data_IF_497154392479
#
_entry.id   IF_497154392479
#
_cell.length_a   1.000
_cell.length_b   1.000
_cell.length_c   1.000
_cell.angle_alpha   90.00
_cell.angle_beta   90.00
_cell.angle_gamma   90.00
#
_symmetry.space_group_name_H-M   'P 1'
#
loop_
_entity.id
_entity.type
_entity.pdbx_description
1 polymer ?
#
# COMPACT_ATOMS: atom_id res chain seq x y z
N UNK A 1 -14.34 9.82 -9.05
CA UNK A 1 -15.86 10.01 -9.48
C UNK A 1 -16.70 10.64 -7.91
N UNK A 2 -17.45 11.81 -7.90
CA UNK A 2 -17.92 12.23 -7.11
C UNK A 2 -19.22 11.50 -7.43
N UNK A 3 -19.64 10.63 -6.37
CA UNK A 3 -21.25 9.94 -5.70
C UNK A 3 -21.87 11.00 -5.89
N UNK A 4 -21.95 12.02 -5.08
CA UNK A 4 -22.94 12.70 -4.26
C UNK A 4 -23.11 14.01 -5.98
N UNK A 5 -24.34 14.22 -6.89
CA UNK A 5 -24.75 14.79 -7.28
C UNK A 5 -25.50 15.98 -7.19
N UNK A 6 -26.26 16.00 -5.54
CA UNK A 6 -27.20 16.79 -4.94
C UNK A 6 -26.59 17.32 -3.72
N UNK A 7 -26.95 18.44 -3.31
CA UNK A 7 -26.96 18.19 -1.86
C UNK A 7 -27.92 17.61 -0.87
N UNK A 8 -29.20 17.58 -1.74
CA UNK A 8 -30.02 16.64 -0.81
C UNK A 8 -30.00 15.25 -0.46
N UNK A 9 -28.60 14.66 -1.71
CA UNK A 9 -28.11 13.16 -1.35
C UNK A 9 -26.64 13.00 -0.09
N UNK A 10 -27.15 14.04 0.66
CA UNK A 10 -26.20 14.33 1.92
C UNK A 10 -26.71 14.08 3.10
N UNK A 11 -27.82 14.36 2.97
CA UNK A 11 -28.86 14.53 4.06
C UNK A 11 -28.52 13.05 4.83
N UNK A 12 -28.62 13.89 6.34
CA UNK A 12 -28.73 12.07 6.86
C UNK A 12 -29.69 11.58 7.11
N UNK A 13 -30.40 10.38 6.19
CA UNK A 13 -31.87 9.96 6.39
C UNK A 13 -31.21 8.27 7.37
N UNK A 14 -30.65 7.65 8.11
CA UNK A 14 -30.09 7.51 9.10
C UNK A 14 -30.24 7.76 10.46
N UNK A 15 -30.68 8.99 10.73
CA UNK A 15 -30.97 9.19 12.36
C UNK A 15 -32.61 8.98 12.45
N UNK A 16 -33.07 8.49 10.92
CA UNK A 16 -34.65 8.40 11.30
C UNK A 16 -35.53 9.52 11.62
N UNK A 17 -34.52 11.01 11.69
CA UNK A 17 -35.09 12.53 11.57
C UNK A 17 -34.70 13.40 10.20
N UNK A 18 -35.82 13.64 9.69
CA UNK A 18 -35.99 14.29 8.69
C UNK A 18 -35.38 15.53 8.46
N UNK A 19 -35.87 15.84 9.61
CA UNK A 19 -35.15 17.73 9.89
C UNK A 19 -33.78 18.02 10.07
N UNK A 20 -33.24 16.75 10.59
CA UNK A 20 -31.55 16.83 11.07
C UNK A 20 -31.09 17.46 9.70
N UNK A 21 -31.20 17.61 8.61
CA UNK A 21 -30.74 17.80 7.45
C UNK A 21 -28.88 17.14 7.20
N UNK A 22 -28.52 17.84 6.51
CA UNK A 22 -27.13 17.56 6.60
C UNK A 22 -25.70 17.20 7.86
N UNK A 23 -25.61 15.59 8.26
CA UNK A 23 -24.60 16.09 9.65
C UNK A 23 -23.46 15.52 9.18
N UNK A 24 -22.14 16.52 9.50
CA UNK A 24 -21.01 16.79 9.12
C UNK A 24 -20.13 16.46 10.67
N UNK A 25 -18.90 16.12 9.89
CA UNK A 25 -17.83 15.93 11.39
C UNK A 25 -17.01 16.71 10.95
N UNK A 26 -16.93 17.81 11.77
CA UNK A 26 -15.28 18.78 11.92
C UNK A 26 -13.95 17.77 11.79
N UNK A 27 -13.43 18.50 11.39
CA UNK A 27 -11.63 18.22 10.72
C UNK A 27 -10.77 19.16 10.81
N UNK A 28 -9.80 18.78 10.98
CA UNK A 28 -8.74 20.08 11.02
C UNK A 28 -7.51 19.70 9.33
N UNK A 29 -7.75 20.61 8.32
CA UNK A 29 -7.22 20.84 7.23
C UNK A 29 -5.75 20.69 7.45
N UNK A 30 -4.38 20.25 7.42
CA UNK A 30 -3.31 20.28 7.80
C UNK A 30 -2.49 21.31 7.11
N UNK A 31 -2.69 21.98 5.97
CA UNK A 31 -2.57 22.66 5.42
C UNK A 31 -2.67 24.18 5.73
N UNK A 32 -3.74 24.60 6.69
CA UNK A 32 -3.51 25.61 6.81
C UNK A 32 -4.28 25.65 8.20
N UNK A 33 -4.65 24.56 9.19
CA UNK A 33 -5.26 24.06 10.15
C UNK A 33 -6.41 24.95 10.50
N UNK A 34 -7.50 24.98 9.44
CA UNK A 34 -8.67 25.50 9.16
C UNK A 34 -9.48 24.04 9.58
N UNK A 35 -10.82 24.50 10.24
CA UNK A 35 -11.43 23.26 10.51
C UNK A 35 -12.61 23.61 9.12
N UNK A 36 -12.63 21.77 8.53
CA UNK A 36 -13.46 21.54 7.42
C UNK A 36 -14.76 20.69 8.12
N UNK A 37 -15.72 20.87 7.41
CA UNK A 37 -16.93 20.09 7.72
C UNK A 37 -17.01 18.74 6.44
N UNK A 38 -16.93 17.79 6.69
CA UNK A 38 -16.88 16.70 6.04
C UNK A 38 -18.16 15.83 5.91
N UNK A 39 -19.31 15.65 5.16
CA UNK A 39 -20.48 15.06 5.62
C UNK A 39 -20.31 13.62 5.51
N UNK A 40 -21.64 12.97 6.77
CA UNK A 40 -21.54 11.85 7.26
C UNK A 40 -21.64 10.81 6.27
N UNK A 41 -22.51 10.95 5.10
CA UNK A 41 -22.64 10.37 3.62
C UNK A 41 -21.19 10.12 2.86
N UNK A 42 -20.65 10.99 2.99
CA UNK A 42 -19.28 11.02 2.17
C UNK A 42 -18.40 9.83 2.89
N UNK A 43 -18.20 10.39 4.34
CA UNK A 43 -17.29 9.23 5.02
C UNK A 43 -18.22 7.81 5.29
N UNK A 44 -19.02 7.33 5.32
CA UNK A 44 -19.78 6.17 5.44
C UNK A 44 -19.84 5.29 4.14
N UNK A 45 -19.97 6.04 2.99
CA UNK A 45 -19.82 5.64 1.68
C UNK A 45 -18.69 5.38 1.27
N UNK A 46 -17.48 5.77 1.94
CA UNK A 46 -15.95 5.04 1.16
C UNK A 46 -15.78 3.22 2.13
N UNK A 47 -15.73 2.76 0.44
CA UNK A 47 -15.19 1.11 0.65
C UNK A 47 -13.82 1.03 1.65
N UNK A 48 -12.91 1.73 1.95
CA UNK A 48 -11.78 1.69 2.28
C UNK A 48 -11.07 2.59 2.86
N UNK A 49 -10.34 2.87 4.22
CA UNK A 49 -9.58 4.53 4.97
C UNK A 49 -8.20 4.17 3.89
N UNK A 50 -8.10 5.35 3.43
CA UNK A 50 -6.81 5.70 3.45
C UNK A 50 -6.21 6.85 4.47
N UNK A 51 -4.87 6.38 5.03
CA UNK A 51 -4.58 7.38 5.62
C UNK A 51 -5.11 7.76 7.21
N UNK A 52 -6.12 6.42 7.41
CA UNK A 52 -6.65 6.58 8.57
C UNK A 52 -6.06 5.51 9.92
N UNK A 53 -5.28 6.84 10.53
CA UNK A 53 -4.18 5.53 11.68
C UNK A 53 -4.26 6.40 12.85
N UNK A 54 -3.87 5.12 13.94
CA UNK A 54 -3.84 6.10 15.12
C UNK A 54 -2.37 5.87 15.63
N UNK A 55 -1.84 7.01 16.93
CA UNK A 55 -0.61 6.35 17.35
C UNK A 55 -0.52 7.40 18.73
N UNK A 56 0.58 6.74 19.62
CA UNK A 56 0.83 7.04 21.00
C UNK A 56 0.97 8.61 21.05
N UNK A 57 1.38 9.35 20.20
CA UNK A 57 1.12 10.60 20.23
C UNK A 57 0.86 11.28 18.56
N UNK A 58 0.91 12.55 18.05
CA UNK A 58 0.22 12.98 16.80
C UNK A 58 0.80 12.74 15.95
N UNK A 59 2.61 12.88 16.48
CA UNK A 59 3.56 12.64 15.28
C UNK A 59 3.37 11.10 14.86
N UNK A 60 3.44 10.13 16.02
CA UNK A 60 3.39 8.66 15.03
C UNK A 60 2.04 8.49 14.46
N UNK A 61 0.31 8.85 14.55
CA UNK A 61 -0.73 8.91 14.01
C UNK A 61 -0.22 9.43 12.71
N UNK A 62 0.38 10.88 12.51
CA UNK A 62 0.62 11.33 10.81
C UNK A 62 1.72 10.67 10.32
N UNK A 63 2.69 10.01 10.93
CA UNK A 63 3.57 9.28 10.08
C UNK A 63 2.87 8.06 9.74
N UNK A 64 1.94 7.22 10.25
CA UNK A 64 1.19 6.00 9.96
C UNK A 64 0.02 6.48 9.07
N UNK A 65 -0.94 7.08 9.14
CA UNK A 65 -1.53 8.21 7.72
C UNK A 65 -0.62 8.04 6.55
N UNK A 66 0.06 9.47 6.61
CA UNK A 66 1.23 9.48 5.19
C UNK A 66 1.64 8.26 4.81
N UNK A 67 2.24 7.34 5.52
CA UNK A 67 2.72 5.83 4.92
C UNK A 67 1.82 5.25 4.49
N UNK A 68 0.81 5.14 4.77
CA UNK A 68 -0.29 4.39 4.37
C UNK A 68 -0.80 5.35 2.47
N UNK A 69 -0.51 6.60 2.73
CA UNK A 69 -1.30 7.33 1.69
C UNK A 69 -0.42 6.97 0.47
N UNK A 70 1.12 6.98 0.68
CA UNK A 70 2.08 6.87 0.01
C UNK A 70 2.38 5.48 -0.60
N UNK A 71 2.52 4.31 0.18
CA UNK A 71 1.98 2.95 -0.27
C UNK A 71 0.84 2.66 -1.57
N UNK A 72 -0.27 3.37 -1.13
CA UNK A 72 -1.29 3.21 -2.05
C UNK A 72 -1.16 3.85 -2.95
N UNK A 73 -0.84 5.18 -2.53
CA UNK A 73 -0.41 6.29 -4.36
C UNK A 73 0.87 5.59 -4.90
N UNK A 74 1.55 4.79 -4.85
CA UNK A 74 3.09 4.34 -5.25
C UNK A 74 2.77 3.04 -5.76
N UNK A 75 2.31 2.03 -4.62
CA UNK A 75 1.44 1.16 -5.23
C UNK A 75 0.99 1.03 -6.72
N UNK A 76 -0.09 1.61 -6.54
CA UNK A 76 -1.01 2.29 -7.68
C UNK A 76 -0.31 2.64 -8.51
N UNK A 77 0.61 3.04 -8.58
CA UNK A 77 1.79 4.01 -9.98
C UNK A 77 2.60 3.03 -10.31
N UNK A 78 2.84 2.54 -9.36
CA UNK A 78 4.16 1.09 -9.72
C UNK A 78 3.48 0.48 -10.87
N UNK A 79 1.73 -0.19 -10.37
CA UNK A 79 1.41 -1.01 -11.38
C UNK A 79 1.03 -0.65 -12.66
N UNK A 80 0.35 0.48 -12.22
CA UNK A 80 -0.68 1.54 -13.46
C UNK A 80 0.29 1.46 -14.83
N UNK A 81 1.91 1.72 -14.50
CA UNK A 81 3.06 2.01 -15.30
C UNK A 81 3.86 0.93 -15.68
N UNK A 82 3.62 -0.39 -15.05
CA UNK A 82 4.27 -1.58 -15.13
C UNK A 82 5.82 -1.04 -14.97
N UNK A 83 5.88 -0.74 -13.71
CA UNK A 83 7.35 0.49 -13.25
C UNK A 83 8.29 -1.43 -13.30
N UNK A 84 9.83 -1.29 -13.61
CA UNK A 84 10.74 -2.70 -13.00
C UNK A 84 11.31 -1.68 -11.86
N UNK A 85 11.37 -2.42 -10.57
CA UNK A 85 11.86 -2.09 -9.55
C UNK A 85 13.27 -2.53 -9.43
N UNK A 86 14.17 -1.98 -8.62
CA UNK A 86 15.67 -2.54 -8.58
C UNK A 86 15.48 -3.60 -7.20
N UNK A 87 16.24 -4.74 -7.50
CA UNK A 87 16.07 -5.29 -5.96
C UNK A 87 16.69 -4.72 -5.19
N UNK A 88 16.61 -5.04 -3.73
CA UNK A 88 17.27 -4.77 -2.72
C UNK A 88 18.25 -5.48 -2.41
N UNK A 89 19.77 -5.33 -2.30
CA UNK A 89 20.97 -5.87 -2.74
C UNK A 89 20.86 -6.91 -1.49
N UNK A 90 21.73 -7.47 -1.22
CA UNK A 90 21.56 -9.03 -0.33
C UNK A 90 22.45 -8.15 1.03
N UNK A 91 23.49 -7.45 0.85
CA UNK A 91 24.27 -6.78 1.82
C UNK A 91 23.23 -5.82 3.01
N UNK A 92 22.54 -4.87 2.13
CA UNK A 92 21.20 -4.33 2.79
C UNK A 92 20.35 -5.06 3.43
N UNK A 93 19.59 -5.98 2.90
CA UNK A 93 18.97 -6.46 3.67
C UNK A 93 19.64 -7.74 4.41
N UNK A 94 20.65 -8.21 4.87
CA UNK A 94 21.42 -8.74 5.86
C UNK A 94 21.81 -7.89 7.17
N UNK A 95 21.43 -6.58 6.87
CA UNK A 95 20.91 -5.56 8.26
C UNK A 95 19.98 -5.73 8.96
N UNK A 96 19.44 -6.86 8.23
CA UNK A 96 17.78 -7.20 9.13
C UNK A 96 17.77 -8.67 9.20
N UNK A 97 17.97 -8.81 9.87
CA UNK A 97 18.26 -10.59 10.56
C UNK A 97 16.89 -11.36 10.95
N UNK A 98 16.02 -10.48 11.21
CA UNK A 98 14.08 -11.10 11.57
C UNK A 98 13.69 -10.98 10.29
N UNK A 99 13.55 -10.12 9.51
CA UNK A 99 13.26 -10.24 8.18
C UNK A 99 14.03 -10.97 7.13
N UNK A 100 14.92 -11.38 7.00
CA UNK A 100 16.12 -12.19 5.96
C UNK A 100 15.85 -14.02 6.99
N UNK A 101 15.29 -13.76 8.41
CA UNK A 101 14.69 -15.40 8.78
C UNK A 101 13.44 -15.61 8.07
N UNK A 102 12.07 -14.42 8.15
CA UNK A 102 11.23 -14.84 7.62
C UNK A 102 11.20 -15.15 6.11
N UNK A 103 11.81 -14.35 5.27
CA UNK A 103 11.79 -14.86 3.73
C UNK A 103 12.49 -16.01 3.82
N UNK A 104 13.11 -16.53 4.79
CA UNK A 104 14.12 -17.67 4.52
C UNK A 104 13.30 -18.96 5.28
N UNK A 105 12.18 -18.46 5.57
CA UNK A 105 11.42 -19.30 6.27
C UNK A 105 9.94 -20.12 5.12
N UNK A 106 9.74 -18.82 4.28
CA UNK A 106 8.73 -19.11 3.15
C UNK A 106 9.51 -19.51 2.04
N UNK A 107 10.65 -19.46 1.79
CA UNK A 107 11.37 -19.86 0.88
C UNK A 107 11.84 -21.64 0.81
N UNK A 108 11.75 -21.82 2.49
CA UNK A 108 11.41 -23.07 2.89
C UNK A 108 10.79 -23.87 2.59
N UNK A 109 9.49 -23.19 2.56
CA UNK A 109 7.53 -23.75 2.34
C UNK A 109 7.91 -24.03 0.78
N UNK A 110 8.76 -22.89 -0.20
CA UNK A 110 8.82 -23.80 -1.66
C UNK A 110 8.51 -22.17 -2.18
N UNK A 111 7.88 -21.01 -1.44
CA UNK A 111 7.79 -19.87 -1.88
C UNK A 111 9.04 -18.83 -2.01
N UNK A 112 9.78 -18.66 -3.32
CA UNK A 112 10.66 -17.65 -3.56
C UNK A 112 10.24 -16.43 -3.62
N UNK A 113 10.73 -15.26 -2.80
CA UNK A 113 10.73 -13.90 -2.14
C UNK A 113 11.91 -13.01 -2.78
N UNK A 114 11.53 -11.99 -3.60
CA UNK A 114 11.68 -11.26 -4.30
C UNK A 114 11.71 -9.64 -3.17
N UNK A 115 12.53 -8.96 -2.62
CA UNK A 115 12.45 -7.78 -2.41
C UNK A 115 13.35 -6.33 -3.06
N UNK A 116 11.92 -5.62 -3.51
CA UNK A 116 12.30 -4.21 -4.37
C UNK A 116 12.14 -3.24 -3.44
N UNK A 117 12.91 -2.00 -3.76
CA UNK A 117 13.39 -0.74 -3.44
C UNK A 117 11.83 0.40 -4.35
N UNK A 118 10.98 0.14 -4.21
CA UNK A 118 10.05 1.08 -4.60
C UNK A 118 9.36 2.22 -4.06
N UNK A 119 11.06 3.12 -3.97
CA UNK A 119 11.15 4.66 -3.81
C UNK A 119 10.86 5.14 -4.87
N UNK A 120 11.22 4.58 -5.83
CA UNK A 120 11.61 5.17 -7.45
C UNK A 120 12.55 6.73 -7.05
N UNK A 121 13.80 5.93 -6.57
CA UNK A 121 14.95 6.67 -7.13
C UNK A 121 15.10 7.46 -5.50
N UNK A 122 14.43 7.04 -4.39
CA UNK A 122 14.65 7.53 -3.03
C UNK A 122 13.22 8.78 -3.29
N UNK A 123 12.31 8.96 -3.60
CA UNK A 123 11.75 10.27 -3.31
C UNK A 123 10.35 9.45 -2.37
N UNK A 124 9.93 8.32 -2.08
CA UNK A 124 9.27 7.82 -1.43
C UNK A 124 9.35 6.84 -0.69
N UNK A 125 9.08 6.62 0.89
CA UNK A 125 9.53 5.58 1.83
C UNK A 125 8.79 4.20 1.19
N UNK A 126 8.82 3.64 0.51
CA UNK A 126 7.98 2.45 0.17
C UNK A 126 8.95 1.44 -0.40
N UNK A 127 8.78 0.29 -0.06
CA UNK A 127 8.84 -1.13 -0.33
C UNK A 127 7.84 -1.74 -1.01
N UNK A 128 8.82 -3.01 -1.73
CA UNK A 128 7.55 -4.01 -2.35
C UNK A 128 8.10 -4.98 -2.42
N UNK A 129 7.35 -6.03 -1.73
CA UNK A 129 7.72 -7.54 -1.66
C UNK A 129 7.17 -8.16 -2.79
N UNK A 130 7.96 -9.30 -2.81
CA UNK A 130 6.53 -10.21 -4.01
C UNK A 130 6.98 -11.87 -3.48
N UNK A 131 6.07 -13.02 -3.36
CA UNK A 131 6.09 -13.95 -2.84
C UNK A 131 5.29 -14.48 -4.74
N UNK A 132 6.30 -15.77 -4.86
CA UNK A 132 6.11 -16.34 -6.06
C UNK A 132 5.82 -17.56 -5.77
N UNK A 133 4.51 -18.01 -6.36
CA UNK A 133 4.46 -19.63 -6.11
C UNK A 133 4.90 -20.23 -7.83
N UNK A 134 5.90 -21.19 -8.02
CA UNK A 134 6.45 -21.79 -8.59
C UNK A 134 5.48 -22.75 -9.15
N UNK A 135 4.75 -23.06 -8.86
CA UNK A 135 3.50 -24.24 -9.04
C UNK A 135 2.80 -24.09 -10.23
N UNK A 136 2.47 -23.05 -10.00
CA UNK A 136 1.27 -22.41 -11.09
C UNK A 136 1.72 -21.14 -11.49
N UNK A 137 2.89 -20.74 -11.24
CA UNK A 137 3.29 -18.93 -11.79
C UNK A 137 2.72 -17.50 -11.31
N UNK A 138 1.63 -17.76 -9.90
CA UNK A 138 1.19 -16.81 -9.66
C UNK A 138 1.99 -15.80 -8.41
N UNK A 139 1.65 -14.92 -8.65
CA UNK A 139 2.48 -13.70 -7.46
C UNK A 139 1.31 -12.98 -6.70
N UNK A 140 2.45 -12.76 -5.54
CA UNK A 140 1.42 -11.84 -4.73
C UNK A 140 2.24 -10.89 -4.19
N UNK A 141 1.91 -9.27 -4.70
CA UNK A 141 3.19 -8.64 -4.26
C UNK A 141 2.34 -7.11 -3.40
N UNK A 142 3.12 -7.40 -2.39
CA UNK A 142 2.98 -6.49 -1.19
C UNK A 142 4.01 -5.71 -0.75
N UNK A 143 3.02 -4.28 -0.56
CA UNK A 143 3.88 -2.91 -0.32
C UNK A 143 3.79 -2.60 0.79
N UNK A 144 4.64 -1.94 1.35
CA UNK A 144 4.70 -1.16 2.88
C UNK A 144 5.78 0.11 2.79
N UNK A 145 5.46 1.17 3.71
CA UNK A 145 5.30 2.47 3.95
C UNK A 145 6.07 2.77 5.12
N UNK A 146 7.28 3.44 5.42
CA UNK A 146 7.43 4.15 6.43
C UNK A 146 8.82 4.73 5.96
N UNK A 147 8.97 6.25 7.28
CA UNK A 147 10.63 6.83 6.45
C UNK A 147 11.67 5.80 7.15
N UNK A 148 11.61 4.75 8.30
CA UNK A 148 12.24 3.38 8.66
C UNK A 148 12.57 2.63 7.66
N UNK A 149 13.96 2.80 6.93
CA UNK A 149 13.69 1.30 5.59
C UNK A 149 13.39 0.06 6.53
N UNK A 150 13.96 -0.12 7.39
CA UNK A 150 13.35 -1.64 8.68
C UNK A 150 12.47 -1.94 8.54
N UNK A 151 10.94 -0.98 9.45
CA UNK A 151 10.06 -0.66 9.84
C UNK A 151 9.19 -0.57 8.25
N UNK A 152 9.38 -0.24 7.00
CA UNK A 152 9.04 -0.29 6.18
C UNK A 152 8.88 -1.93 5.69
N UNK A 153 10.30 -2.64 5.70
CA UNK A 153 10.60 -3.79 4.87
C UNK A 153 10.01 -4.81 5.68
N UNK A 154 9.79 -4.74 7.49
CA UNK A 154 9.60 -5.54 8.20
C UNK A 154 7.73 -5.91 8.05
N UNK A 155 7.15 -4.60 7.90
CA UNK A 155 5.54 -4.20 7.49
C UNK A 155 5.12 -5.46 5.83
N UNK A 156 5.99 -5.10 4.78
CA UNK A 156 5.95 -5.50 3.62
C UNK A 156 5.87 -7.16 3.68
N UNK A 157 7.06 -7.35 4.65
CA UNK A 157 7.18 -8.88 4.01
C UNK A 157 6.06 -9.34 5.38
N UNK A 158 5.75 -9.07 6.46
CA UNK A 158 4.49 -9.42 7.76
C UNK A 158 3.06 -9.72 6.64
N UNK A 159 3.00 -8.39 5.76
CA UNK A 159 1.56 -8.33 5.07
C UNK A 159 1.10 -8.88 4.33
N UNK A 160 2.43 -10.11 3.80
CA UNK A 160 2.49 -10.74 2.58
C UNK A 160 1.63 -12.17 2.66
N UNK A 161 1.22 -12.21 4.04
CA UNK A 161 0.73 -13.83 4.63
C UNK A 161 -0.36 -13.22 5.45
N UNK A 162 -0.30 -11.47 5.76
CA UNK A 162 -1.91 -11.03 6.89
C UNK A 162 -2.84 -11.56 6.60
N UNK A 163 -3.32 -13.22 7.05
CA UNK A 163 -4.59 -13.43 7.22
C UNK A 163 -5.03 -14.42 6.10
N UNK A 164 -3.80 -15.18 5.49
CA UNK A 164 -3.67 -15.60 4.67
C UNK A 164 -3.15 -17.26 5.25
N UNK A 165 -3.69 -18.45 4.30
CA UNK A 165 -2.80 -19.58 4.48
C UNK A 165 -1.98 -19.94 3.71
N UNK A 166 -0.60 -20.50 3.37
CA UNK A 166 -0.02 -20.59 2.50
C UNK A 166 -0.78 -21.69 1.16
N UNK A 167 -1.86 -22.23 1.82
CA UNK A 167 -3.02 -22.97 0.76
C UNK A 167 -3.76 -22.15 0.34
N UNK A 168 -3.94 -21.17 0.43
CA UNK A 168 -4.66 -19.93 0.01
C UNK A 168 -4.34 -19.16 -1.25
N UNK A 169 -3.04 -19.42 -1.49
CA UNK A 169 -2.00 -18.91 -2.67
C UNK A 169 -2.70 -18.69 -3.90
N UNK A 170 -3.50 -19.80 -4.22
CA UNK A 170 -3.74 -20.51 -5.00
C UNK A 170 -4.84 -19.76 -6.31
N UNK A 171 -5.21 -18.73 -5.53
CA UNK A 171 -6.47 -17.91 -5.63
C UNK A 171 -5.51 -16.37 -6.43
N UNK A 172 -4.41 -16.31 -6.38
CA UNK A 172 -3.51 -15.15 -7.15
C UNK A 172 -3.62 -15.57 -8.72
N UNK A 173 -3.14 -14.08 -9.43
CA UNK A 173 -3.33 -14.73 -10.71
C UNK A 173 -1.89 -14.31 -11.25
N UNK A 174 -1.40 -15.64 -12.42
CA UNK A 174 -0.09 -15.41 -13.05
C UNK A 174 0.03 -13.70 -13.44
N UNK A 175 1.20 -12.90 -13.60
CA UNK A 175 1.35 -11.68 -14.02
C UNK A 175 1.28 -12.00 -15.70
N UNK A 176 0.84 -10.93 -15.86
CA UNK A 176 0.48 -10.93 -17.77
C UNK A 176 1.68 -9.39 -18.07
N UNK A 177 1.62 -10.13 -19.78
CA UNK A 177 2.35 -8.97 -20.82
C UNK A 177 1.51 -7.96 -21.39
N UNK A 178 0.15 -8.24 -21.29
CA UNK A 178 -1.18 -7.23 -21.37
C UNK A 178 -1.21 -5.81 -20.33
N UNK A 179 -0.23 -4.80 -20.73
CA UNK A 179 0.10 -3.34 -19.59
C UNK A 179 -1.22 -2.96 -19.71
N UNK A 180 -2.14 -3.00 -20.57
CA UNK A 180 -3.44 -1.98 -20.77
C UNK A 180 -3.81 -2.77 -19.50
N UNK A 181 -4.61 -3.76 -19.36
CA UNK A 181 -4.79 -4.61 -18.92
C UNK A 181 -5.09 -3.99 -17.66
N UNK A 182 -2.98 -4.31 -17.10
CA UNK A 182 -2.88 -4.29 -15.54
C UNK A 182 -3.18 -2.42 -15.34
N UNK A 183 -3.40 -1.47 -16.12
CA UNK A 183 -3.75 -0.28 -16.17
C UNK A 183 -4.79 0.00 -16.22
N UNK A 184 -6.00 -1.12 -16.38
CA UNK A 184 -7.24 -0.78 -16.44
C UNK A 184 -7.61 -0.38 -14.67
N UNK A 185 -8.86 0.49 -14.82
CA UNK A 185 -8.88 1.11 -13.69
C UNK A 185 -9.66 -0.04 -12.29
N UNK A 186 -10.02 -0.45 -12.89
CA UNK A 186 -10.93 -2.22 -11.77
C UNK A 186 -9.87 -3.09 -11.71
N UNK A 187 -8.77 -3.22 -12.08
CA UNK A 187 -7.49 -3.79 -11.35
C UNK A 187 -6.81 -2.82 -10.80
N UNK A 188 -6.44 -1.71 -10.38
CA UNK A 188 -5.95 -0.60 -9.74
C UNK A 188 -7.22 -0.52 -8.43
N UNK A 189 -8.55 -0.58 -8.90
CA UNK A 189 -9.31 -0.35 -7.52
C UNK A 189 -9.22 -1.89 -6.60
N UNK A 190 -8.71 -2.77 -7.84
CA UNK A 190 -8.59 -4.36 -6.67
C UNK A 190 -7.10 -4.17 -5.97
N UNK A 191 -6.19 -3.49 -6.79
CA UNK A 191 -4.95 -3.13 -5.68
C UNK A 191 -5.06 -2.10 -4.47
N UNK A 192 -5.92 -1.36 -4.58
CA UNK A 192 -6.00 -0.66 -4.29
C UNK A 192 -6.44 -1.23 -2.17
N UNK A 193 -7.76 -2.18 -2.88
CA UNK A 193 -8.92 -2.51 -1.65
C UNK A 193 -7.80 -4.04 -1.05
N UNK A 194 -7.06 -4.64 -1.64
CA UNK A 194 -6.67 -6.00 -1.42
C UNK A 194 -5.27 -6.94 -2.02
N UNK A 195 -4.72 -5.81 -2.59
CA UNK A 195 -3.46 -6.25 -3.49
C UNK A 195 -3.43 -7.34 -4.12
N UNK A 196 -5.01 -7.88 -4.53
CA UNK A 196 -4.85 -9.02 -5.82
C UNK A 196 -5.08 -9.26 -7.05
N UNK A 197 -4.65 -7.79 -7.64
CA UNK A 197 -4.81 -7.29 -8.93
C UNK A 197 -3.97 -7.93 -9.56
N UNK A 198 -3.97 -8.12 -11.12
CA UNK A 198 -2.61 -8.35 -12.31
C UNK A 198 -2.14 -7.80 -11.98
N UNK A 199 -0.43 -7.57 -12.33
CA UNK A 199 0.52 -7.09 -11.73
C UNK A 199 0.75 -7.76 -13.72
N UNK A 200 2.36 -6.62 -14.45
CA UNK A 200 2.53 -6.95 -15.67
C UNK A 200 4.04 -7.79 -15.02
N UNK A 201 4.52 -8.67 -16.28
CA UNK A 201 5.85 -8.88 -16.25
C UNK A 201 7.54 -8.20 -16.44
N UNK A 202 6.81 -6.92 -16.71
CA UNK A 202 7.86 -5.88 -16.93
C UNK A 202 8.04 -5.04 -15.30
N UNK A 203 7.46 -5.65 -14.59
CA UNK A 203 7.87 -5.37 -13.01
C UNK A 203 9.32 -6.05 -13.02
N UNK A 204 9.49 -6.94 -13.54
CA UNK A 204 10.68 -8.36 -13.21
C UNK A 204 11.51 -8.23 -14.10
N UNK A 205 11.92 -7.09 -14.46
CA UNK A 205 12.76 -6.81 -15.95
C UNK A 205 13.87 -6.71 -14.38
N UNK A 206 14.99 -7.26 -15.59
CA UNK A 206 16.69 -6.91 -14.99
C UNK A 206 16.74 -5.58 -14.86
N UNK A 207 16.69 -4.54 -16.23
CA UNK A 207 16.95 -3.62 -16.08
C UNK A 207 15.62 -2.62 -15.19
N UNK A 208 16.16 -2.31 -14.70
CA UNK A 208 15.42 -1.34 -13.28
C UNK A 208 15.23 -0.13 -13.98
N UNK A 209 13.81 0.68 -14.19
CA UNK A 209 13.58 2.25 -14.35
C UNK A 209 13.97 3.36 -13.30
N UNK A 210 14.75 2.85 -12.02
CA UNK A 210 14.71 3.36 -11.36
C UNK A 210 16.38 2.83 -10.31
N UNK A 211 17.21 3.57 -10.25
CA UNK A 211 18.84 2.82 -9.27
C UNK A 211 17.94 2.72 -7.74
N UNK A 212 18.44 1.59 -7.25
CA UNK A 212 18.59 1.42 -5.83
C UNK A 212 18.49 2.33 -5.34
N UNK A 213 18.02 2.85 -4.12
CA UNK A 213 18.52 3.94 -3.40
C UNK A 213 18.73 3.59 -1.98
N UNK A 214 18.96 3.39 -0.60
CA UNK A 214 19.30 3.33 0.49
C UNK A 214 19.14 4.42 1.04
N UNK A 215 17.65 4.39 1.30
CA UNK A 215 17.03 5.54 2.01
C UNK A 215 16.77 5.35 3.23
N UNK A 216 17.31 4.68 3.89
CA UNK A 216 17.88 4.30 5.34
C UNK A 216 17.41 5.68 6.36
N UNK A 217 16.64 5.71 7.33
CA UNK A 217 16.40 6.91 8.22
C UNK A 217 16.27 6.56 9.82
N UNK A 218 17.66 7.53 10.43
CA UNK A 218 18.14 7.12 11.53
C UNK A 218 17.28 8.05 12.84
N UNK A 219 16.19 8.57 13.01
CA UNK A 219 15.33 9.25 13.91
C UNK A 219 14.64 9.09 14.01
N UNK A 220 14.10 9.41 14.94
CA UNK A 220 12.36 9.22 16.00
C UNK A 220 11.32 9.49 15.25
N UNK A 221 10.21 8.54 15.71
CA UNK A 221 8.64 8.88 14.68
C UNK A 221 8.43 10.26 14.70
N UNK A 222 9.02 11.40 15.71
CA UNK A 222 8.65 12.49 15.95
C UNK A 222 9.64 13.09 14.86
N UNK A 223 10.66 12.92 14.94
CA UNK A 223 11.60 13.26 13.96
C UNK A 223 11.15 13.50 12.01
N UNK A 224 10.70 11.96 11.81
CA UNK A 224 10.24 11.62 10.80
C UNK A 224 9.20 12.49 10.21
#
# INVERSE_FOLDING_TARGET
>A
RVLFRSGSMLIDLQSGNEDRGICALPFTRQSDEQTVYIPMNIVGNLYVSNGMSAGNTRNEARVQGLSEVFERHIKNRIIAESISLPEIPADVLARYPGVVESIAKLEAEGFPIFAYDGSLGGKYPVICVVLFNPANGTCFASFGAHPDFGVALERTVTELLQGRSLKDLDVFTPPTFDDEEVAEHTNLETHFIDSSGLISWDMFKQDADYPFVDWSFAGTTEEE
#
